data_IF_296958036383
#
_entry.id   IF_296958036383
#
_cell.length_a   1.000
_cell.length_b   1.000
_cell.length_c   1.000
_cell.angle_alpha   90.00
_cell.angle_beta   90.00
_cell.angle_gamma   90.00
#
_symmetry.space_group_name_H-M   'P 1'
#
loop_
_entity.id
_entity.type
_entity.pdbx_description
1 polymer ?
#
# COMPACT_ATOMS: atom_id res chain seq x y z
N UNK A 1 5.47 15.64 11.13
CA UNK A 1 3.91 15.76 10.84
C UNK A 1 3.12 17.06 10.56
N UNK A 2 3.03 17.25 11.66
CA UNK A 2 2.94 18.93 12.51
C UNK A 2 3.51 19.93 11.42
N UNK A 3 5.02 20.11 11.11
CA UNK A 3 5.33 21.30 10.41
C UNK A 3 4.99 21.73 9.37
N UNK A 4 4.69 19.90 8.54
CA UNK A 4 3.79 20.35 7.29
C UNK A 4 2.74 21.11 7.38
N UNK A 5 1.89 20.57 8.28
CA UNK A 5 0.50 21.44 8.27
C UNK A 5 0.81 23.11 8.59
N UNK A 6 1.51 23.43 9.41
CA UNK A 6 2.14 24.95 9.74
C UNK A 6 2.83 25.30 8.46
N UNK A 7 3.21 24.81 7.38
CA UNK A 7 3.71 25.21 6.57
C UNK A 7 2.79 25.90 5.74
N UNK A 8 1.90 24.82 5.40
CA UNK A 8 0.62 25.14 4.56
C UNK A 8 -0.34 25.88 4.99
N UNK A 9 -0.27 26.11 6.63
CA UNK A 9 -1.02 26.56 7.13
C UNK A 9 -0.64 28.35 6.56
N UNK A 10 0.54 28.71 6.98
CA UNK A 10 1.60 30.29 6.33
C UNK A 10 1.46 29.82 5.10
N UNK A 11 1.37 29.39 4.33
CA UNK A 11 1.04 29.19 2.43
C UNK A 11 -0.14 29.58 2.29
N UNK A 12 -1.32 29.08 3.16
CA UNK A 12 -2.57 29.26 2.71
C UNK A 12 -2.87 30.54 3.03
N UNK A 13 -2.41 31.78 4.31
CA UNK A 13 -2.48 33.16 4.31
C UNK A 13 -3.78 33.01 5.28
N UNK A 14 -4.35 31.62 5.75
CA UNK A 14 -5.81 31.71 6.79
C UNK A 14 -5.15 32.01 7.93
N UNK A 15 -5.86 32.66 8.95
CA UNK A 15 -5.61 32.98 10.06
C UNK A 15 -6.19 31.83 11.12
N UNK A 16 -5.61 31.64 12.51
CA UNK A 16 -6.02 30.20 13.01
C UNK A 16 -7.41 29.82 13.15
N UNK A 17 -7.83 31.09 13.60
CA UNK A 17 -9.27 30.90 13.62
C UNK A 17 -10.15 30.93 12.58
N UNK A 18 -10.06 30.81 11.17
CA UNK A 18 -10.55 31.14 9.97
C UNK A 18 -10.72 29.17 9.62
N UNK A 19 -8.95 29.22 10.03
CA UNK A 19 -8.95 27.52 9.55
C UNK A 19 -9.68 26.49 10.69
N UNK A 20 -9.45 26.88 11.91
CA UNK A 20 -10.35 26.07 12.69
C UNK A 20 -12.07 26.21 12.19
N UNK A 21 -12.60 27.14 11.80
CA UNK A 21 -13.77 26.91 11.62
C UNK A 21 -14.04 26.14 10.30
N UNK A 22 -13.10 26.24 9.32
CA UNK A 22 -12.96 25.88 8.23
C UNK A 22 -12.72 24.41 7.95
N UNK A 23 -12.00 23.72 9.37
CA UNK A 23 -11.93 22.35 9.44
C UNK A 23 -12.95 21.70 10.24
N UNK A 24 -13.15 23.01 10.91
CA UNK A 24 -14.69 21.91 12.10
C UNK A 24 -13.97 21.74 13.59
N UNK A 25 -12.95 22.11 13.67
CA UNK A 25 -11.95 22.38 15.03
C UNK A 25 -11.90 23.08 16.02
N UNK A 26 -11.73 23.14 17.19
CA UNK A 26 -11.78 24.15 18.13
C UNK A 26 -10.17 25.02 17.95
N UNK A 27 -10.21 26.45 18.25
CA UNK A 27 -9.11 26.76 18.17
C UNK A 27 -7.87 26.55 18.92
N UNK A 28 -8.38 26.09 19.97
CA UNK A 28 -7.02 25.66 21.09
C UNK A 28 -6.64 24.26 20.40
N UNK A 29 -7.38 23.43 19.75
CA UNK A 29 -6.68 22.43 19.01
C UNK A 29 -5.91 23.06 18.18
N UNK A 30 -6.19 23.90 17.15
CA UNK A 30 -5.52 24.02 16.30
C UNK A 30 -4.11 24.97 16.84
N UNK A 31 -3.92 25.44 18.08
CA UNK A 31 -2.84 25.64 18.95
C UNK A 31 -1.69 24.88 19.29
N UNK A 32 -2.57 23.38 19.96
CA UNK A 32 -2.21 22.38 20.35
C UNK A 32 -1.65 21.51 18.80
N UNK A 33 -1.81 21.50 17.81
CA UNK A 33 -1.64 20.57 16.95
C UNK A 33 -0.19 20.73 17.12
N UNK A 34 0.97 21.10 17.37
CA UNK A 34 2.14 20.68 17.71
C UNK A 34 2.87 19.73 18.88
N UNK A 35 1.54 19.42 20.08
CA UNK A 35 2.05 19.02 21.12
C UNK A 35 1.32 17.96 21.59
N UNK A 36 -0.25 17.67 20.86
CA UNK A 36 -0.80 16.69 21.33
C UNK A 36 -0.87 15.66 19.55
N UNK A 37 -1.33 14.40 20.36
CA UNK A 37 -1.55 12.92 19.17
C UNK A 37 -2.55 13.71 18.54
N UNK A 38 -3.03 13.76 17.12
CA UNK A 38 -4.03 14.89 16.08
C UNK A 38 -4.69 13.03 15.81
N UNK A 39 -6.81 12.85 16.14
CA UNK A 39 -6.93 11.83 15.36
C UNK A 39 -6.82 11.91 13.71
N UNK A 40 -6.47 10.54 13.11
CA UNK A 40 -6.56 10.52 11.96
C UNK A 40 -7.42 11.00 11.36
N UNK A 41 -8.90 11.45 11.74
CA UNK A 41 -10.17 11.92 10.71
C UNK A 41 -10.00 13.27 10.99
N UNK A 42 -9.14 14.04 11.82
CA UNK A 42 -8.85 15.65 12.20
C UNK A 42 -7.90 15.95 11.06
N UNK A 43 -6.59 14.87 11.10
CA UNK A 43 -5.91 15.48 9.50
C UNK A 43 -6.53 15.39 8.52
N UNK A 44 -6.92 14.49 8.07
CA UNK A 44 -8.08 14.23 6.78
C UNK A 44 -8.40 15.28 6.46
N UNK A 45 -9.61 15.64 7.41
CA UNK A 45 -10.12 17.14 7.15
C UNK A 45 -9.43 18.11 6.97
N UNK A 46 -7.75 18.69 7.79
CA UNK A 46 -7.01 19.49 7.46
C UNK A 46 -6.48 19.17 6.05
N UNK A 47 -6.42 18.15 5.71
CA UNK A 47 -5.42 17.64 4.44
C UNK A 47 -6.31 18.17 3.24
N UNK A 48 -7.99 18.24 3.25
CA UNK A 48 -8.65 18.70 2.60
C UNK A 48 -8.94 20.02 2.47
N UNK A 49 -8.84 20.55 3.50
CA UNK A 49 -8.96 22.09 3.71
C UNK A 49 -7.65 22.87 3.09
N UNK A 50 -6.54 21.87 3.35
CA UNK A 50 -5.55 22.90 2.47
C UNK A 50 -4.79 22.54 1.47
N UNK A 51 -5.56 21.78 0.91
CA UNK A 51 -5.45 20.32 -0.60
C UNK A 51 -4.26 20.22 -0.72
N UNK A 52 -4.03 19.27 0.42
CA UNK A 52 -2.96 18.47 0.75
C UNK A 52 -3.20 16.94 0.34
N UNK A 53 -2.72 16.43 -0.33
CA UNK A 53 -2.75 14.71 -0.73
C UNK A 53 -2.57 14.24 0.79
N UNK A 54 -3.65 13.46 1.16
CA UNK A 54 -3.75 12.66 2.51
C UNK A 54 -2.73 11.12 2.51
N UNK A 55 -2.68 10.81 1.17
CA UNK A 55 -2.16 9.75 1.53
C UNK A 55 -0.69 9.97 1.30
N UNK A 56 -0.04 10.77 0.66
CA UNK A 56 1.25 11.64 0.96
C UNK A 56 1.72 11.92 1.97
N UNK A 57 0.36 12.78 2.55
CA UNK A 57 0.98 13.37 3.85
C UNK A 57 0.92 12.22 5.13
N UNK A 58 0.14 10.69 5.22
CA UNK A 58 0.18 9.67 5.88
C UNK A 58 1.16 8.98 5.75
N UNK A 59 1.97 8.68 4.96
CA UNK A 59 2.90 8.12 4.02
C UNK A 59 4.17 8.86 4.66
N UNK A 60 4.69 9.96 4.84
CA UNK A 60 5.85 10.70 5.12
C UNK A 60 5.68 10.77 6.94
N UNK A 61 4.58 10.44 7.37
CA UNK A 61 4.45 9.90 9.11
C UNK A 61 5.02 9.06 9.33
N UNK A 62 4.44 8.07 8.43
CA UNK A 62 4.76 6.51 8.98
C UNK A 62 6.97 6.63 8.34
N UNK A 63 6.93 6.99 7.27
CA UNK A 63 8.52 6.96 6.47
C UNK A 63 9.44 7.25 8.27
N UNK A 64 8.84 8.31 9.19
CA UNK A 64 9.59 9.36 10.29
C UNK A 64 9.41 7.82 10.87
N UNK A 65 8.14 7.37 10.98
CA UNK A 65 8.09 6.39 12.00
C UNK A 65 9.11 4.86 11.85
N UNK A 66 9.28 4.46 10.85
CA UNK A 66 9.51 3.28 10.50
C UNK A 66 11.58 3.47 9.84
N UNK A 67 12.21 4.89 10.67
CA UNK A 67 13.69 4.12 11.00
C UNK A 67 13.92 3.22 12.00
N UNK A 68 12.85 2.78 13.03
CA UNK A 68 12.94 1.71 14.10
C UNK A 68 11.59 0.96 13.61
N UNK A 69 12.25 -0.44 13.34
CA UNK A 69 11.07 -1.75 13.83
C UNK A 69 10.30 -2.19 12.30
N UNK A 70 10.10 -3.48 11.41
CA UNK A 70 10.58 -3.44 10.31
C UNK A 70 9.01 -3.01 9.95
N UNK A 71 8.70 -2.70 9.29
CA UNK A 71 7.38 -2.87 7.88
C UNK A 71 7.85 -4.36 7.71
N UNK A 72 6.34 -5.30 8.55
CA UNK A 72 6.10 -6.22 8.17
C UNK A 72 5.49 -6.87 9.24
N UNK A 73 4.26 -6.56 9.16
CA UNK A 73 3.40 -7.43 9.93
C UNK A 73 3.02 -8.39 8.88
N UNK A 74 3.31 -9.19 8.08
CA UNK A 74 2.84 -9.93 7.16
C UNK A 74 1.86 -11.13 8.43
N UNK A 75 1.33 -10.79 9.41
CA UNK A 75 -0.27 -11.34 10.43
C UNK A 75 -1.29 -11.78 9.70
N UNK A 76 -1.51 -11.15 8.19
CA UNK A 76 -2.30 -11.61 7.37
C UNK A 76 -1.81 -13.08 7.02
N UNK A 77 -2.88 -14.08 7.63
CA UNK A 77 -3.12 -15.24 7.35
C UNK A 77 -1.78 -16.36 7.30
N UNK A 78 -1.85 -17.29 8.34
CA UNK A 78 -1.18 -18.30 7.91
C UNK A 78 -2.09 -19.49 6.87
N UNK A 79 -3.32 -18.77 7.06
CA UNK A 79 -4.12 -19.97 5.96
C UNK A 79 -3.90 -19.18 4.36
N UNK A 80 -3.49 -18.10 4.07
CA UNK A 80 -3.18 -17.70 2.69
C UNK A 80 -1.82 -18.31 2.44
N UNK A 81 -0.95 -18.60 3.01
CA UNK A 81 0.20 -19.33 2.60
C UNK A 81 0.19 -20.33 2.46
N UNK A 82 -1.04 -21.53 3.21
CA UNK A 82 -1.35 -23.14 2.86
C UNK A 82 -2.22 -22.82 1.50
N UNK A 83 -2.87 -21.97 0.91
CA UNK A 83 -3.91 -22.04 -0.44
C UNK A 83 -3.09 -21.33 -1.38
N UNK A 84 -1.96 -20.85 -1.05
CA UNK A 84 -1.22 -20.29 -2.17
C UNK A 84 -0.09 -21.30 -2.26
N UNK A 85 0.39 -21.97 -1.23
CA UNK A 85 1.38 -23.56 -1.63
C UNK A 85 0.43 -24.35 -2.72
N UNK A 86 -0.77 -25.06 -1.98
CA UNK A 86 -1.73 -25.72 -2.45
C UNK A 86 -1.58 -25.40 -4.07
N UNK A 87 -2.10 -24.49 -4.45
CA UNK A 87 -2.60 -23.46 -6.11
C UNK A 87 -1.36 -23.61 -6.45
N UNK A 88 0.07 -23.28 -6.22
CA UNK A 88 1.36 -23.59 -6.88
C UNK A 88 1.74 -24.90 -7.15
N UNK A 89 1.65 -25.96 -6.47
CA UNK A 89 2.00 -27.20 -6.40
C UNK A 89 0.40 -28.38 -7.54
N UNK A 90 -0.34 -27.30 -7.36
CA UNK A 90 -0.88 -27.62 -8.53
C UNK A 90 -0.65 -27.27 -9.74
N UNK A 91 -0.87 -26.26 -10.23
CA UNK A 91 -0.40 -25.26 -11.04
C UNK A 91 1.42 -26.33 -11.69
N UNK A 92 2.08 -26.12 -10.77
CA UNK A 92 2.91 -27.21 -11.58
C UNK A 92 3.20 -28.36 -11.48
N UNK A 93 1.95 -29.04 -11.11
CA UNK A 93 1.88 -30.65 -11.72
C UNK A 93 0.90 -30.72 -13.12
N UNK A 94 0.23 -29.64 -13.49
CA UNK A 94 -0.56 -29.42 -14.12
C UNK A 94 0.73 -29.09 -15.41
N UNK A 95 1.91 -28.52 -15.14
CA UNK A 95 2.80 -27.81 -16.07
C UNK A 95 3.75 -28.67 -16.74
N UNK A 96 3.89 -29.68 -15.27
CA UNK A 96 4.39 -31.38 -15.76
C UNK A 96 4.24 -32.29 -16.59
N UNK A 97 2.72 -32.35 -16.25
CA UNK A 97 1.36 -32.94 -17.29
C UNK A 97 1.90 -32.79 -18.66
N UNK A 98 1.74 -31.50 -18.81
CA UNK A 98 1.71 -30.83 -20.53
C UNK A 98 3.04 -31.16 -21.38
N UNK A 99 3.87 -30.77 -19.95
CA UNK A 99 5.36 -31.03 -20.61
C UNK A 99 6.22 -32.65 -21.24
N UNK A 100 5.32 -33.50 -20.52
CA UNK A 100 5.48 -34.40 -20.95
C UNK A 100 4.80 -34.65 -22.11
N UNK A 101 3.60 -34.50 -22.19
CA UNK A 101 2.73 -34.70 -23.11
C UNK A 101 3.34 -34.37 -24.46
N UNK A 102 3.89 -32.66 -24.62
CA UNK A 102 4.32 -32.12 -25.19
C UNK A 102 5.64 -33.46 -26.08
N UNK A 103 6.71 -33.92 -24.80
CA UNK A 103 8.05 -34.65 -25.36
C UNK A 103 7.43 -35.82 -25.74
N UNK A 104 6.40 -36.58 -26.09
CA UNK A 104 5.78 -37.72 -26.31
C UNK A 104 5.30 -37.18 -27.88
N UNK A 105 4.47 -36.16 -28.12
CA UNK A 105 4.25 -35.73 -29.34
C UNK A 105 5.25 -35.36 -30.27
N UNK A 106 6.31 -34.80 -29.62
CA UNK A 106 7.42 -34.36 -30.14
C UNK A 106 8.15 -35.57 -30.78
N UNK A 107 8.23 -36.29 -29.90
CA UNK A 107 8.86 -37.84 -30.33
C UNK A 107 7.70 -38.81 -31.60
N UNK A 108 7.34 -38.76 -31.64
CA UNK A 108 5.92 -39.00 -32.33
C UNK A 108 6.28 -38.71 -33.65
N UNK A 109 6.31 -37.11 -34.37
CA UNK A 109 6.36 -36.11 -35.16
C UNK A 109 7.49 -36.51 -35.32
N UNK A 110 9.03 -36.20 -34.91
CA UNK A 110 10.12 -37.21 -35.31
C UNK A 110 10.12 -38.63 -35.88
N UNK A 111 9.70 -39.69 -35.41
CA UNK A 111 9.31 -41.05 -36.06
C UNK A 111 8.67 -40.71 -37.16
N UNK A 112 7.29 -39.82 -37.52
CA UNK A 112 6.91 -39.92 -38.57
C UNK A 112 7.43 -39.10 -39.43
N UNK A 113 8.08 -38.20 -39.57
CA UNK A 113 9.12 -37.54 -40.12
C UNK A 113 9.97 -38.35 -40.86
N UNK A 114 10.72 -39.61 -39.89
CA UNK A 114 11.37 -40.39 -40.35
C UNK A 114 10.59 -41.66 -41.22
N UNK A 115 9.37 -41.77 -41.21
CA UNK A 115 8.99 -42.71 -42.00
C UNK A 115 8.87 -42.02 -43.28
N UNK A 116 8.91 -40.59 -43.67
CA UNK A 116 8.07 -40.47 -45.08
C UNK A 116 9.24 -39.90 -45.52
N UNK A 117 10.39 -40.23 -44.99
CA UNK A 117 11.90 -39.75 -45.90
C UNK A 117 12.58 -41.18 -46.10
#
# INVERSE_FOLDING_TARGET
>A
MVHKIKKALEASKLTHAEFADKVGISRDTVYKLNDETIKLATIEKICQVLGLDFAEFIIQAVKISKVSEPLVKYEAKQEDCKTLKRMNDFLMSQVEADRVTITALNSTIERLSKLNS
#
